data_IF_536111543756
#
_entry.id   IF_536111543756
#
_cell.length_a   1.000
_cell.length_b   1.000
_cell.length_c   1.000
_cell.angle_alpha   90.00
_cell.angle_beta   90.00
_cell.angle_gamma   90.00
#
_symmetry.space_group_name_H-M   'P 1'
#
loop_
_entity.id
_entity.type
_entity.pdbx_description
1 polymer ?
#
# COMPACT_ATOMS: atom_id res chain seq x y z
N UNK A 1 -15.66 46.39 -6.70
CA UNK A 1 -16.19 44.90 -6.31
C UNK A 1 -16.29 43.71 -7.63
N UNK A 2 -15.07 43.53 -7.27
CA UNK A 2 -14.56 42.99 -8.76
C UNK A 2 -15.93 41.65 -9.22
N UNK A 3 -16.41 41.76 -10.38
CA UNK A 3 -17.11 40.00 -10.91
C UNK A 3 -16.03 38.98 -10.95
N UNK A 4 -16.46 37.97 -10.08
CA UNK A 4 -15.88 36.55 -10.28
C UNK A 4 -16.01 36.10 -12.08
N UNK A 5 -15.18 35.95 -12.36
CA UNK A 5 -14.93 35.13 -13.56
C UNK A 5 -15.57 33.86 -13.70
N UNK A 6 -16.95 33.37 -13.78
CA UNK A 6 -17.47 31.76 -13.66
C UNK A 6 -16.82 31.01 -14.72
N UNK A 7 -16.28 31.33 -15.87
CA UNK A 7 -16.09 30.65 -17.13
C UNK A 7 -14.39 30.13 -16.38
N UNK A 8 -13.65 30.97 -16.17
CA UNK A 8 -12.00 30.79 -15.71
C UNK A 8 -12.39 29.72 -14.34
N UNK A 9 -13.40 29.98 -13.40
CA UNK A 9 -13.63 28.91 -12.44
C UNK A 9 -13.94 28.10 -12.05
N UNK A 10 -14.63 27.50 -13.24
CA UNK A 10 -15.51 26.31 -13.78
C UNK A 10 -14.15 25.60 -14.53
N UNK A 11 -13.41 26.09 -15.12
CA UNK A 11 -12.46 25.26 -16.08
C UNK A 11 -11.58 25.25 -15.69
N UNK A 12 -10.78 26.35 -14.28
CA UNK A 12 -9.79 25.56 -13.85
C UNK A 12 -9.84 24.61 -12.76
N UNK A 13 -11.50 24.27 -11.97
CA UNK A 13 -11.76 23.32 -11.24
C UNK A 13 -11.64 22.05 -12.03
N UNK A 14 -12.45 22.30 -13.03
CA UNK A 14 -11.78 20.93 -13.86
C UNK A 14 -10.99 20.49 -14.23
N UNK A 15 -10.34 21.36 -14.72
CA UNK A 15 -8.86 21.13 -15.29
C UNK A 15 -7.97 20.60 -13.41
N UNK A 16 -8.16 21.36 -12.67
CA UNK A 16 -7.37 20.62 -11.57
C UNK A 16 -8.05 19.37 -11.30
N UNK A 17 -8.75 18.84 -11.58
CA UNK A 17 -9.81 17.49 -11.05
C UNK A 17 -9.27 16.60 -11.65
N UNK A 18 -8.73 16.51 -13.46
CA UNK A 18 -8.77 16.07 -14.15
C UNK A 18 -7.17 15.26 -13.78
N UNK A 19 -6.27 16.68 -13.58
CA UNK A 19 -5.15 16.02 -13.17
C UNK A 19 -4.69 15.58 -11.94
N UNK A 20 -5.41 16.07 -10.71
CA UNK A 20 -5.50 15.58 -9.74
C UNK A 20 -5.63 13.86 -9.60
N UNK A 21 -7.51 13.57 -10.33
CA UNK A 21 -7.26 12.45 -10.63
C UNK A 21 -6.07 11.65 -10.94
N UNK A 22 -5.85 12.00 -12.58
CA UNK A 22 -5.01 11.24 -13.29
C UNK A 22 -3.03 10.98 -12.21
N UNK A 23 -3.19 12.08 -12.27
CA UNK A 23 -1.56 11.96 -10.91
C UNK A 23 -1.87 11.02 -9.76
N UNK A 24 -2.99 11.26 -8.97
CA UNK A 24 -3.23 10.16 -8.38
C UNK A 24 -3.45 8.51 -8.56
N UNK A 25 -4.35 8.55 -9.72
CA UNK A 25 -4.05 7.05 -10.42
C UNK A 25 -2.76 6.52 -11.03
N UNK A 26 -1.66 7.33 -11.13
CA UNK A 26 -0.75 6.84 -11.98
C UNK A 26 0.82 7.19 -10.50
N UNK A 27 0.65 7.99 -9.40
CA UNK A 27 1.22 7.78 -8.31
C UNK A 27 0.90 6.44 -7.52
N UNK A 28 -0.54 6.31 -7.19
CA UNK A 28 -1.08 5.51 -6.27
C UNK A 28 -1.23 3.86 -6.84
N UNK A 29 -2.23 4.30 -7.61
CA UNK A 29 -2.03 2.97 -8.40
C UNK A 29 -1.08 2.29 -9.57
N UNK A 30 0.11 3.17 -10.32
CA UNK A 30 0.28 2.37 -11.00
C UNK A 30 2.20 2.26 -10.24
N UNK A 31 2.54 3.29 -10.02
CA UNK A 31 3.91 3.42 -9.22
C UNK A 31 4.36 2.99 -8.02
N UNK A 32 2.98 3.82 -6.76
CA UNK A 32 2.97 3.44 -5.22
C UNK A 32 2.12 1.64 -4.73
N UNK A 33 2.07 1.30 -6.28
CA UNK A 33 0.39 0.25 -5.82
C UNK A 33 1.30 -1.14 -5.14
N UNK A 34 3.42 -1.22 -5.55
CA UNK A 34 3.69 -2.39 -4.63
C UNK A 34 4.69 -1.81 -3.66
N UNK A 35 4.43 -0.44 -3.31
CA UNK A 35 5.55 0.58 -1.77
C UNK A 35 4.28 1.48 -1.30
N UNK A 36 2.88 0.96 -1.13
CA UNK A 36 1.69 1.06 0.08
C UNK A 36 2.01 -0.45 0.97
N UNK A 37 3.22 -0.94 1.24
CA UNK A 37 3.10 -1.85 2.15
C UNK A 37 2.62 -1.34 3.33
N UNK A 38 1.68 -2.30 3.91
CA UNK A 38 0.95 -2.35 5.15
C UNK A 38 1.99 -2.20 5.96
N UNK A 39 1.55 -1.47 7.20
CA UNK A 39 2.33 -1.49 7.89
C UNK A 39 1.32 -1.51 9.49
N UNK A 40 1.92 -1.60 10.41
CA UNK A 40 1.27 -1.45 12.16
C UNK A 40 0.38 -0.41 12.04
N UNK A 41 0.31 1.03 11.44
CA UNK A 41 -0.80 1.68 11.14
C UNK A 41 -1.72 1.18 10.88
N UNK A 42 -2.34 0.19 9.76
CA UNK A 42 -2.84 -0.32 9.38
C UNK A 42 -3.78 -1.46 9.72
N UNK A 43 -2.71 -2.19 10.22
CA UNK A 43 -3.01 -3.31 11.29
C UNK A 43 -1.76 -3.62 12.46
N UNK A 44 -2.41 -2.95 13.29
CA UNK A 44 -1.62 -3.17 14.81
C UNK A 44 -1.93 -3.92 15.62
N UNK A 45 -2.53 -5.15 15.59
CA UNK A 45 -3.19 -6.10 15.94
C UNK A 45 -1.70 -7.43 16.38
N UNK A 46 -0.91 -7.58 15.21
CA UNK A 46 0.28 -8.50 15.70
C UNK A 46 1.30 -7.49 16.20
N UNK A 47 1.24 -6.09 16.33
CA UNK A 47 2.10 -5.45 17.02
C UNK A 47 1.78 -5.46 18.73
N UNK A 48 0.84 -4.83 18.96
CA UNK A 48 0.01 -4.61 20.41
C UNK A 48 0.41 -6.11 20.70
N UNK A 49 -0.72 -7.31 20.34
CA UNK A 49 -1.04 -8.29 21.46
C UNK A 49 -0.63 -9.61 20.65
N UNK A 50 0.49 -9.66 19.59
CA UNK A 50 0.93 -10.87 19.29
C UNK A 50 0.02 -11.38 18.55
N UNK A 51 -0.88 -10.97 17.62
CA UNK A 51 -2.61 -11.26 17.62
C UNK A 51 -2.08 -12.47 16.04
N UNK A 52 -1.97 -13.52 16.14
CA UNK A 52 -2.19 -14.38 15.10
C UNK A 52 -3.44 -13.72 13.92
N UNK A 53 -2.57 -13.56 12.75
CA UNK A 53 -3.29 -13.40 11.72
C UNK A 53 -2.90 -14.10 10.11
N UNK A 54 -3.86 -14.68 9.58
CA UNK A 54 -3.52 -15.71 8.57
C UNK A 54 -3.14 -15.10 7.31
N UNK A 55 -2.05 -15.50 6.55
CA UNK A 55 -1.20 -14.82 5.31
C UNK A 55 -1.33 -15.85 4.37
N UNK A 56 -1.32 -15.74 2.98
CA UNK A 56 -1.24 -16.07 2.12
C UNK A 56 -0.60 -15.24 1.06
N UNK A 57 0.45 -16.22 -0.03
CA UNK A 57 0.88 -15.42 -1.24
C UNK A 57 -0.24 -15.38 -2.34
N UNK A 58 -0.41 -14.14 -2.75
CA UNK A 58 -1.59 -14.09 -3.89
C UNK A 58 -1.43 -14.77 -5.22
N UNK A 59 -0.12 -14.66 -5.33
CA UNK A 59 0.48 -15.25 -6.60
C UNK A 59 0.83 -16.48 -6.35
N UNK A 60 0.59 -17.32 -7.33
CA UNK A 60 1.63 -18.52 -7.27
C UNK A 60 3.36 -18.34 -7.59
N UNK A 61 3.39 -19.44 -6.51
CA UNK A 61 5.21 -19.84 -6.30
C UNK A 61 5.45 -19.97 -7.18
N UNK A 62 6.76 -19.71 -8.02
CA UNK A 62 7.95 -20.19 -9.19
C UNK A 62 7.48 -22.19 -9.10
N UNK A 63 7.86 -22.69 -10.11
CA UNK A 63 7.65 -24.30 -9.87
C UNK A 63 8.77 -24.81 -9.59
N UNK A 64 8.58 -25.43 -8.56
CA UNK A 64 9.33 -25.94 -7.50
C UNK A 64 9.85 -25.01 -6.86
N UNK A 65 9.11 -23.97 -6.49
CA UNK A 65 9.62 -23.14 -5.03
C UNK A 65 9.37 -23.77 -3.50
N UNK A 66 9.90 -23.99 -2.70
CA UNK A 66 9.83 -23.95 -1.82
C UNK A 66 9.50 -23.15 -0.47
N UNK A 67 8.51 -23.12 0.24
CA UNK A 67 8.22 -22.12 1.40
C UNK A 67 9.33 -22.65 2.35
N UNK A 68 9.53 -21.58 2.67
CA UNK A 68 10.51 -21.23 3.96
C UNK A 68 10.04 -20.17 5.28
N UNK A 69 10.36 -20.25 6.36
CA UNK A 69 10.21 -19.56 7.21
C UNK A 69 10.46 -17.84 7.07
N UNK A 70 9.32 -17.13 6.84
CA UNK A 70 9.59 -15.56 6.83
C UNK A 70 8.79 -14.48 7.57
N UNK A 71 9.21 -13.47 7.99
CA UNK A 71 8.86 -12.61 8.69
C UNK A 71 8.40 -11.25 7.43
N UNK A 72 6.49 -11.29 7.76
CA UNK A 72 6.26 -10.02 6.60
C UNK A 72 6.34 -8.65 7.63
N UNK A 73 6.66 -7.96 7.54
CA UNK A 73 7.29 -6.75 7.98
C UNK A 73 6.82 -4.93 7.25
N UNK A 74 6.36 -4.08 7.53
CA UNK A 74 6.09 -3.07 7.21
C UNK A 74 7.26 -2.02 6.81
N UNK A 75 6.97 -1.21 6.58
CA UNK A 75 8.38 -0.10 5.78
C UNK A 75 8.01 1.05 6.93
N UNK A 76 7.76 0.82 7.95
CA UNK A 76 8.27 1.84 9.38
C UNK A 76 9.06 1.57 10.12
N UNK A 77 10.13 2.37 10.37
CA UNK A 77 11.00 2.15 11.25
C UNK A 77 11.25 2.46 12.64
N UNK A 78 10.25 0.79 12.78
CA UNK A 78 10.51 0.60 14.25
C UNK A 78 10.32 -0.99 14.20
N UNK A 79 10.48 -1.63 15.51
CA UNK A 79 11.24 -2.94 15.48
C UNK A 79 9.84 -3.85 15.54
N UNK A 80 8.56 -3.22 15.91
CA UNK A 80 7.59 -3.33 16.10
C UNK A 80 6.68 -3.42 14.84
N UNK A 81 7.19 -3.38 13.57
CA UNK A 81 6.37 -3.11 12.19
C UNK A 81 6.20 -4.61 11.71
N UNK A 82 5.33 -5.40 12.22
CA UNK A 82 5.77 -6.83 11.34
C UNK A 82 4.26 -7.22 11.46
N UNK A 83 3.42 -7.51 10.46
CA UNK A 83 2.14 -7.47 9.78
C UNK A 83 1.95 -9.48 10.64
N UNK A 84 3.39 -10.22 10.13
CA UNK A 84 2.96 -11.57 10.66
C UNK A 84 4.95 -12.08 11.07
N UNK A 85 4.73 -12.98 11.49
CA UNK A 85 6.02 -13.79 12.10
C UNK A 85 6.19 -15.19 12.05
N UNK A 86 7.23 -15.62 11.81
CA UNK A 86 7.66 -16.86 11.09
C UNK A 86 6.62 -17.66 10.41
N UNK A 87 6.48 -17.29 9.28
CA UNK A 87 5.58 -17.72 8.35
C UNK A 87 5.77 -18.54 7.36
N UNK A 88 5.44 -19.55 6.74
CA UNK A 88 5.92 -20.35 5.75
C UNK A 88 5.65 -19.33 4.68
N UNK A 89 6.49 -18.68 3.59
CA UNK A 89 6.35 -18.25 2.72
C UNK A 89 7.35 -18.61 1.52
N UNK A 90 6.78 -18.45 -0.01
CA UNK A 90 7.80 -18.65 -0.81
C UNK A 90 8.61 -17.83 -0.87
N UNK A 91 9.61 -17.98 -1.93
CA UNK A 91 10.72 -17.00 -1.96
C UNK A 91 9.95 -16.16 -2.75
N UNK A 92 10.64 -14.54 -2.38
CA UNK A 92 10.40 -13.52 -3.22
C UNK A 92 11.31 -13.47 -4.32
N UNK A 93 10.54 -13.20 -5.57
CA UNK A 93 11.36 -13.61 -7.10
C UNK A 93 12.19 -12.31 -7.19
#
# INVERSE_FOLDING_TARGET
>A
MGTIDRGRVILGGLVAGVVLNVGEYVLNGLLLRERWDAAMTELIRPALYQAYHAIEAVLDPPDGARAGPADVVGPVCETGDFLARDRPMPPLA
#
